data_IF_308803370964
#
_entry.id   IF_308803370964
#
_cell.length_a   1.000
_cell.length_b   1.000
_cell.length_c   1.000
_cell.angle_alpha   90.00
_cell.angle_beta   90.00
_cell.angle_gamma   90.00
#
_symmetry.space_group_name_H-M   'P 1'
#
loop_
_entity.id
_entity.type
_entity.pdbx_description
1 polymer ?
#
# COMPACT_ATOMS: atom_id res chain seq x y z
N UNK A 1 -6.05 -0.46 27.02
CA UNK A 1 -5.01 -0.46 25.91
C UNK A 1 -5.11 -2.43 26.01
N UNK A 2 -5.42 -2.38 24.85
CA UNK A 2 -5.51 -3.93 24.19
C UNK A 2 -4.08 -4.37 24.27
N UNK A 3 -3.54 -5.43 24.80
CA UNK A 3 -2.60 -5.81 24.17
C UNK A 3 -2.63 -7.21 23.64
N UNK A 4 -2.39 -7.46 22.59
CA UNK A 4 -2.67 -8.41 21.97
C UNK A 4 -1.71 -9.58 22.93
N UNK A 5 -2.18 -11.22 22.69
CA UNK A 5 -1.70 -12.07 24.07
C UNK A 5 -0.97 -12.52 23.16
N UNK A 6 0.43 -13.03 23.49
CA UNK A 6 1.95 -13.34 22.81
C UNK A 6 2.06 -14.22 21.67
N UNK A 7 1.24 -15.07 21.93
CA UNK A 7 0.82 -16.23 20.97
C UNK A 7 0.23 -15.60 19.69
N UNK A 8 -0.57 -14.58 19.63
CA UNK A 8 -1.02 -13.71 18.67
C UNK A 8 0.28 -12.96 18.21
N UNK A 9 1.12 -12.31 18.88
CA UNK A 9 2.03 -11.27 18.12
C UNK A 9 2.98 -12.18 17.33
N UNK A 10 3.28 -13.49 18.10
CA UNK A 10 4.17 -14.29 17.65
C UNK A 10 3.66 -15.35 15.80
N UNK A 11 2.10 -15.25 15.80
CA UNK A 11 1.77 -15.48 14.68
C UNK A 11 1.61 -14.49 13.44
N UNK A 12 1.69 -13.27 13.94
CA UNK A 12 0.95 -12.20 13.28
C UNK A 12 3.27 -12.26 12.47
N UNK A 13 4.01 -12.15 13.43
CA UNK A 13 5.45 -11.62 12.77
C UNK A 13 5.66 -13.74 12.25
N UNK A 14 5.41 -14.37 12.30
CA UNK A 14 5.37 -15.32 11.38
C UNK A 14 4.49 -15.25 9.91
N UNK A 15 3.65 -14.67 10.02
CA UNK A 15 2.97 -14.66 8.82
C UNK A 15 3.53 -13.52 7.62
N UNK A 16 3.87 -12.34 8.30
CA UNK A 16 4.52 -11.24 7.90
C UNK A 16 6.39 -11.89 7.27
N UNK A 17 6.82 -12.83 8.32
CA UNK A 17 8.25 -13.57 7.09
C UNK A 17 7.78 -14.54 6.16
N UNK A 18 6.91 -15.34 6.37
CA UNK A 18 6.33 -15.70 5.21
C UNK A 18 5.88 -15.15 4.17
N UNK A 19 5.25 -14.41 4.30
CA UNK A 19 4.75 -13.17 2.88
C UNK A 19 6.18 -12.79 2.52
N UNK A 20 6.88 -12.20 3.36
CA UNK A 20 8.21 -11.70 2.87
C UNK A 20 9.49 -12.23 1.90
N UNK A 21 9.31 -13.58 2.82
CA UNK A 21 10.13 -14.86 1.73
C UNK A 21 9.02 -15.45 0.25
N UNK A 22 8.46 -14.98 0.51
CA UNK A 22 7.41 -15.74 -0.90
C UNK A 22 7.96 -14.56 -1.60
N UNK A 23 8.10 -13.51 -1.74
CA UNK A 23 8.14 -12.25 -2.55
C UNK A 23 9.24 -11.91 -2.70
N UNK A 24 10.54 -12.51 -1.66
CA UNK A 24 11.91 -12.72 -2.40
C UNK A 24 11.90 -13.81 -3.08
N UNK A 25 11.49 -14.94 -3.32
CA UNK A 25 11.72 -16.07 -4.01
C UNK A 25 10.87 -15.76 -5.45
N UNK A 26 9.61 -14.96 -5.32
CA UNK A 26 9.66 -14.41 -6.56
C UNK A 26 10.03 -13.54 -7.35
N UNK A 27 11.10 -12.44 -7.01
CA UNK A 27 11.99 -11.87 -7.62
C UNK A 27 13.00 -12.39 -7.89
N UNK A 28 13.55 -13.45 -7.12
CA UNK A 28 14.26 -14.20 -7.29
C UNK A 28 14.48 -15.02 -8.86
N UNK A 29 13.55 -15.08 -9.36
CA UNK A 29 12.63 -15.76 -10.82
C UNK A 29 13.01 -14.72 -11.70
N UNK A 30 12.26 -13.55 -11.54
CA UNK A 30 12.49 -12.37 -12.58
C UNK A 30 13.36 -12.49 -13.49
N UNK A 31 13.34 -12.46 -14.65
CA UNK A 31 14.65 -12.53 -15.59
C UNK A 31 15.21 -11.25 -16.08
N UNK A 32 15.84 -11.22 -16.82
CA UNK A 32 16.78 -9.73 -17.15
C UNK A 32 17.32 -9.05 -15.70
N UNK A 33 17.76 -9.42 -14.93
CA UNK A 33 18.62 -9.02 -14.07
C UNK A 33 17.56 -8.45 -12.97
N UNK A 34 16.56 -7.88 -13.33
CA UNK A 34 15.17 -7.46 -12.43
C UNK A 34 15.63 -7.55 -10.90
N UNK A 35 16.34 -9.15 -10.63
CA UNK A 35 16.29 -9.65 -9.33
C UNK A 35 16.97 -8.90 -8.72
N UNK A 36 17.96 -7.99 -9.19
CA UNK A 36 18.70 -6.76 -7.95
C UNK A 36 18.27 -5.69 -8.21
N UNK A 37 17.55 -5.34 -9.15
CA UNK A 37 16.96 -3.87 -9.48
C UNK A 37 15.37 -4.11 -8.28
N UNK A 38 14.24 -5.09 -7.97
CA UNK A 38 13.48 -5.02 -7.64
C UNK A 38 13.49 -5.31 -6.25
N UNK A 39 13.48 -4.84 -5.32
CA UNK A 39 13.05 -5.07 -3.82
C UNK A 39 11.94 -5.75 -3.36
N UNK A 40 12.00 -6.86 -2.57
CA UNK A 40 10.63 -8.04 -2.25
C UNK A 40 9.63 -6.96 -1.56
N UNK A 41 9.80 -5.91 -0.89
CA UNK A 41 9.03 -5.06 -0.51
C UNK A 41 8.16 -4.07 -1.68
N UNK A 42 9.07 -3.94 -3.03
CA UNK A 42 7.93 -3.22 -4.16
C UNK A 42 6.91 -4.68 -4.29
N UNK A 43 7.58 -5.48 -4.64
CA UNK A 43 6.46 -6.40 -5.01
C UNK A 43 5.29 -6.96 -4.20
N UNK A 44 5.51 -7.08 -2.97
CA UNK A 44 4.68 -7.02 -1.93
C UNK A 44 3.71 -5.97 -1.93
N UNK A 45 3.95 -4.85 -2.00
CA UNK A 45 2.91 -3.63 -2.05
C UNK A 45 1.96 -3.67 -3.36
N UNK A 46 2.71 -4.51 -4.18
CA UNK A 46 1.74 -4.12 -5.42
C UNK A 46 0.42 -5.40 -5.92
N UNK A 47 1.38 -6.59 -4.83
CA UNK A 47 0.66 -7.62 -4.57
C UNK A 47 -0.72 -7.26 -3.55
N UNK A 48 -0.22 -6.33 -2.19
CA UNK A 48 -1.32 -6.29 -1.67
C UNK A 48 -2.47 -5.27 -1.86
N UNK A 49 -1.82 -4.13 -2.80
CA UNK A 49 -2.37 -3.20 -3.12
C UNK A 49 -3.47 -3.71 -4.50
N UNK A 50 -2.99 -4.69 -5.53
CA UNK A 50 -3.71 -5.16 -6.08
C UNK A 50 -5.02 -6.30 -5.71
N UNK A 51 -4.65 -6.42 -4.99
CA UNK A 51 -5.82 -7.21 -3.96
C UNK A 51 -6.93 -6.45 -3.31
N UNK A 52 -6.31 -4.98 -2.66
CA UNK A 52 -7.00 -4.11 -2.05
C UNK A 52 -8.09 -3.36 -2.90
N UNK A 53 -7.32 -3.17 -4.40
CA UNK A 53 -7.78 -2.72 -5.21
C UNK A 53 -9.14 -3.76 -5.66
N UNK A 54 -9.30 -5.13 -6.01
CA UNK A 54 -9.88 -5.90 -6.75
C UNK A 54 -11.14 -6.21 -5.21
N UNK A 55 -11.04 -5.68 -3.87
CA UNK A 55 -11.56 -5.58 -2.87
C UNK A 55 -12.99 -4.60 -2.92
N UNK A 56 -11.97 -3.34 -3.39
CA UNK A 56 -12.73 -2.14 -4.03
C UNK A 56 -13.94 -1.78 -4.71
N UNK A 57 -13.13 -2.76 -5.97
CA UNK A 57 -13.90 -2.78 -7.18
C UNK A 57 -15.01 -3.73 -6.61
N UNK A 58 -15.26 -4.67 -6.05
CA UNK A 58 -16.05 -6.04 -5.80
C UNK A 58 -16.75 -4.87 -4.31
N UNK A 59 -16.77 -4.16 -3.48
CA UNK A 59 -17.05 -3.23 -2.80
C UNK A 59 -18.22 -2.19 -3.44
N UNK A 60 -17.78 -1.41 -4.41
CA UNK A 60 -18.18 -0.96 -4.98
C UNK A 60 -19.11 -1.30 -6.07
N UNK A 61 -19.19 -2.41 -6.49
CA UNK A 61 -19.93 -3.22 -7.46
C UNK A 61 -21.27 -3.23 -6.34
N UNK A 62 -20.88 -4.19 -5.40
CA UNK A 62 -22.20 -4.65 -4.31
C UNK A 62 -22.68 -3.62 -3.86
N UNK A 63 -22.32 -2.55 -3.64
CA UNK A 63 -22.75 -1.35 -2.90
C UNK A 63 -23.62 -0.74 -3.80
N UNK A 64 -23.48 -0.12 -5.40
CA UNK A 64 -23.90 0.43 -6.16
C UNK A 64 -24.81 -0.16 -6.66
N UNK A 65 -24.28 -1.35 -7.61
CA UNK A 65 -25.55 -2.31 -8.12
C UNK A 65 -26.31 -3.20 -7.60
N UNK A 66 -25.91 -3.55 -6.54
CA UNK A 66 -26.50 -5.08 -5.31
C UNK A 66 -27.51 -4.36 -5.03
N UNK A 67 -26.99 -3.33 -3.81
CA UNK A 67 -27.71 -2.39 -2.67
C UNK A 67 -28.42 -1.57 -3.45
N UNK A 68 -28.17 -0.22 -4.34
CA UNK A 68 -28.44 0.87 -5.41
C UNK A 68 -27.58 1.58 -4.12
N UNK A 69 -27.43 1.76 -3.69
CA UNK A 69 -26.57 3.09 -3.39
C UNK A 69 -26.20 4.01 -3.84
N UNK A 70 -25.90 5.52 -3.40
CA UNK A 70 -26.10 6.20 -4.52
C UNK A 70 -23.79 6.13 -4.71
N UNK A 71 -23.78 6.26 -5.97
CA UNK A 71 -22.46 6.14 -6.36
C UNK A 71 -21.23 6.89 -5.45
N UNK A 72 -21.34 8.04 -4.94
CA UNK A 72 -20.34 8.69 -4.04
C UNK A 72 -20.65 8.29 -3.21
N UNK A 73 -21.73 7.59 -2.47
CA UNK A 73 -21.56 6.94 -1.11
C UNK A 73 -20.65 5.36 -1.16
N UNK A 74 -21.04 5.06 -2.24
CA UNK A 74 -20.36 3.67 -2.91
C UNK A 74 -19.14 3.67 -2.63
N UNK A 75 -18.51 4.64 -3.76
CA UNK A 75 -17.12 5.00 -4.02
C UNK A 75 -16.53 5.41 -2.80
N UNK A 76 -17.21 6.00 -1.97
CA UNK A 76 -16.39 6.53 -0.73
C UNK A 76 -16.38 5.12 0.19
N UNK A 77 -17.20 4.40 0.83
CA UNK A 77 -16.71 3.26 1.39
C UNK A 77 -16.10 2.41 0.81
N UNK A 78 -16.37 1.94 -0.26
CA UNK A 78 -15.26 1.20 -0.78
C UNK A 78 -13.89 1.54 -1.47
N UNK A 79 -13.30 2.94 -1.37
CA UNK A 79 -12.43 3.58 -1.40
C UNK A 79 -11.49 3.55 0.13
N UNK A 80 -12.52 4.04 1.22
CA UNK A 80 -12.04 4.03 2.45
C UNK A 80 -11.99 2.88 3.09
N UNK A 81 -12.36 1.74 2.57
CA UNK A 81 -12.37 0.17 3.51
C UNK A 81 -11.63 -0.31 2.56
N UNK A 82 -11.12 -0.48 1.22
CA UNK A 82 -9.64 -0.66 0.92
C UNK A 82 -8.99 0.05 0.93
N UNK A 83 -8.67 1.29 1.38
CA UNK A 83 -7.54 2.00 2.16
C UNK A 83 -6.91 1.53 3.01
N UNK A 84 -8.12 1.74 4.47
CA UNK A 84 -7.59 1.16 5.38
C UNK A 84 -7.02 -0.50 5.26
N UNK A 85 -7.29 -1.29 4.52
CA UNK A 85 -7.12 -2.71 4.11
C UNK A 85 -5.73 -2.44 3.37
N UNK A 86 -5.38 -1.85 2.97
CA UNK A 86 -4.17 -1.78 2.72
C UNK A 86 -2.85 -1.07 3.67
N UNK A 87 -3.90 -0.19 4.05
CA UNK A 87 -2.79 0.15 5.16
C UNK A 87 -2.39 -1.10 6.18
N UNK A 88 -3.15 -1.19 6.56
CA UNK A 88 -3.42 -2.60 7.70
C UNK A 88 -2.34 -3.80 7.21
N UNK A 89 -2.56 -4.09 5.95
CA UNK A 89 -2.12 -5.38 5.46
C UNK A 89 -0.47 -5.07 4.96
N UNK A 90 -0.10 -4.08 4.51
CA UNK A 90 1.09 -3.96 4.32
C UNK A 90 1.96 -3.16 5.27
N UNK A 91 1.59 -2.81 6.52
CA UNK A 91 2.15 -2.39 7.93
C UNK A 91 2.35 -3.77 8.11
N UNK A 92 1.33 -5.12 8.42
CA UNK A 92 1.52 -6.50 8.86
C UNK A 92 2.23 -7.31 8.42
N UNK A 93 2.39 -7.22 7.07
CA UNK A 93 3.23 -8.29 6.31
C UNK A 93 4.22 -8.02 5.38
N UNK A 94 4.02 -6.57 4.83
CA UNK A 94 5.23 -6.17 4.01
C UNK A 94 5.80 -5.12 4.90
N UNK A 95 5.64 -4.51 5.78
CA UNK A 95 6.94 -3.31 6.42
C UNK A 95 6.78 -3.61 7.36
N UNK A 96 6.29 -4.59 8.31
CA UNK A 96 6.24 -5.60 9.93
C UNK A 96 6.66 -4.27 10.89
N UNK A 97 5.58 -3.18 10.40
CA UNK A 97 6.02 -2.30 11.54
C UNK A 97 5.09 -2.27 12.71
N UNK A 98 6.21 -1.72 13.76
CA UNK A 98 5.54 -1.96 15.01
C UNK A 98 5.47 -0.14 15.66
N UNK A 99 5.61 0.42 15.03
CA UNK A 99 5.55 1.72 15.23
C UNK A 99 4.06 2.19 15.86
N UNK A 100 4.03 3.43 16.98
CA UNK A 100 2.23 3.87 16.95
C UNK A 100 1.70 4.09 15.74
N UNK A 101 0.52 3.55 16.02
CA UNK A 101 -0.39 3.60 14.85
C UNK A 101 -1.07 4.63 14.54
N UNK A 102 -1.23 5.86 15.42
CA UNK A 102 -2.14 6.94 15.51
C UNK A 102 -1.41 7.73 14.40
N UNK A 103 -0.08 7.95 14.85
CA UNK A 103 1.01 8.84 14.08
C UNK A 103 0.91 8.49 12.53
N UNK A 104 1.33 7.28 12.39
CA UNK A 104 1.66 6.51 11.45
C UNK A 104 0.15 6.57 10.08
N UNK A 105 -1.07 6.77 10.58
CA UNK A 105 -2.32 6.68 10.02
C UNK A 105 -2.38 8.48 9.42
N UNK A 106 -2.14 9.28 10.46
CA UNK A 106 -2.13 10.51 10.15
C UNK A 106 -0.83 10.63 8.99
N UNK A 107 0.33 10.43 8.66
CA UNK A 107 1.13 10.46 8.25
C UNK A 107 0.29 10.01 6.53
N UNK A 108 -0.09 8.60 6.59
CA UNK A 108 -0.52 8.30 5.52
C UNK A 108 -1.65 8.74 4.99
N UNK A 109 -2.85 9.17 5.77
CA UNK A 109 -3.76 10.36 5.22
C UNK A 109 -3.57 11.37 4.57
N UNK A 110 -2.42 12.10 5.22
CA UNK A 110 -1.99 13.35 4.58
C UNK A 110 -1.35 13.24 3.05
N UNK A 111 -0.23 11.16 3.30
CA UNK A 111 0.58 11.20 1.97
C UNK A 111 -0.96 10.58 0.96
N UNK A 112 -2.09 10.08 0.73
CA UNK A 112 -2.96 9.64 0.20
C UNK A 112 -3.61 11.10 -0.43
N UNK A 113 -3.83 12.30 0.52
CA UNK A 113 -4.30 13.43 0.01
C UNK A 113 -3.15 13.86 -1.27
N UNK A 114 -2.14 13.85 -0.64
CA UNK A 114 -0.78 14.30 -1.18
C UNK A 114 -1.11 13.47 -2.86
N UNK A 115 -1.09 12.30 -2.93
CA UNK A 115 -1.28 11.43 -3.75
C UNK A 115 -2.48 11.89 -4.83
N UNK A 116 -3.88 12.09 -4.35
CA UNK A 116 -4.88 12.50 -4.82
C UNK A 116 -4.20 13.43 -5.66
N UNK A 117 -4.27 14.78 -4.85
CA UNK A 117 -4.41 15.93 -5.92
C UNK A 117 -3.09 15.76 -6.68
N UNK A 118 -1.56 15.93 -6.53
CA UNK A 118 -0.30 15.82 -7.57
C UNK A 118 -0.92 14.66 -8.89
N UNK A 119 -1.06 13.30 -8.43
CA UNK A 119 -1.03 12.56 -9.47
C UNK A 119 -2.84 12.07 -10.17
N UNK A 120 -3.88 12.14 -9.53
CA UNK A 120 -5.11 12.33 -10.16
C UNK A 120 -5.40 13.32 -11.02
N UNK A 121 -5.33 14.53 -9.84
CA UNK A 121 -5.54 15.96 -10.94
C UNK A 121 -4.84 16.20 -11.50
N UNK A 122 -3.44 16.44 -11.35
CA UNK A 122 -2.34 17.18 -11.79
C UNK A 122 -1.40 16.90 -12.51
N UNK A 123 -1.40 15.47 -12.58
CA UNK A 123 -0.72 14.61 -13.86
C UNK A 123 -1.70 14.68 -14.56
N UNK A 124 -2.59 13.29 -14.62
CA UNK A 124 -3.61 12.61 -15.51
C UNK A 124 -4.41 13.77 -16.19
N UNK A 125 -4.78 14.81 -15.58
CA UNK A 125 -5.23 15.89 -16.58
C UNK A 125 -4.93 17.04 -16.85
N UNK A 126 -3.45 17.18 -16.56
CA UNK A 126 -2.16 17.85 -17.17
C UNK A 126 -1.61 17.17 -18.18
N UNK A 127 -1.20 16.17 -18.69
CA UNK A 127 -0.81 15.12 -19.86
C UNK A 127 -1.76 15.28 -20.86
N UNK A 128 -3.44 14.79 -20.47
CA UNK A 128 -4.55 15.06 -21.16
C UNK A 128 -4.55 16.26 -21.64
N UNK A 129 -4.39 17.43 -21.29
CA UNK A 129 -4.59 18.48 -21.64
C UNK A 129 -3.14 18.99 -22.58
N UNK A 130 -1.92 18.42 -22.36
CA UNK A 130 -0.98 18.15 -23.90
C UNK A 130 -1.10 17.62 -24.58
N UNK A 131 -1.97 17.31 -25.31
CA UNK A 131 -2.28 16.73 -26.59
C UNK A 131 -1.92 15.27 -25.98
N UNK A 132 -2.01 14.10 -24.68
CA UNK A 132 -1.13 12.91 -24.85
C UNK A 132 -2.83 12.46 -24.89
N UNK A 133 -2.55 11.02 -25.41
CA UNK A 133 -3.92 10.09 -25.52
C UNK A 133 -4.36 9.73 -24.18
N UNK A 134 -5.55 9.75 -23.42
CA UNK A 134 -5.65 9.77 -22.21
C UNK A 134 -5.61 8.36 -21.22
N UNK A 135 -5.43 7.59 -22.51
CA UNK A 135 -4.98 5.99 -21.50
C UNK A 135 -4.13 5.86 -21.61
N UNK A 136 -2.99 6.48 -22.52
CA UNK A 136 -1.89 6.56 -21.74
C UNK A 136 -1.31 7.04 -20.62
N UNK A 137 -1.63 8.59 -20.87
CA UNK A 137 -1.76 9.61 -19.82
C UNK A 137 -2.17 9.03 -18.47
N UNK A 138 -3.54 8.13 -18.06
CA UNK A 138 -3.66 7.43 -17.65
C UNK A 138 -2.54 6.66 -16.59
N UNK A 139 -1.91 5.11 -17.58
CA UNK A 139 -1.08 4.16 -17.08
C UNK A 139 -0.04 5.18 -16.70
N UNK A 140 0.37 6.10 -17.07
CA UNK A 140 1.64 7.00 -17.11
C UNK A 140 1.57 7.26 -15.36
N UNK A 141 0.42 8.10 -15.27
CA UNK A 141 -0.10 9.11 -13.89
C UNK A 141 -0.38 7.67 -12.59
N UNK A 142 -0.70 6.34 -13.23
CA UNK A 142 -1.21 5.26 -12.39
C UNK A 142 0.30 4.64 -11.84
N UNK A 143 1.50 4.66 -12.90
CA UNK A 143 2.45 4.14 -12.24
C UNK A 143 3.45 5.16 -11.79
N UNK A 144 3.45 6.55 -11.32
CA UNK A 144 3.86 7.33 -11.07
C UNK A 144 3.27 7.45 -9.61
N UNK A 145 2.00 7.70 -9.76
CA UNK A 145 1.19 7.19 -8.50
C UNK A 145 1.66 5.46 -7.26
N UNK A 146 1.86 4.51 -8.40
CA UNK A 146 2.13 3.58 -7.70
C UNK A 146 3.68 3.82 -6.99
N UNK A 147 4.58 3.94 -7.68
CA UNK A 147 5.94 4.34 -6.92
C UNK A 147 5.86 5.22 -5.61
N UNK A 148 5.37 6.51 -6.03
CA UNK A 148 5.10 7.45 -5.01
C UNK A 148 4.45 7.04 -3.86
N UNK A 149 3.05 6.13 -3.81
CA UNK A 149 3.02 5.54 -2.81
C UNK A 149 3.78 4.35 -2.52
N UNK A 150 4.35 3.73 -2.99
CA UNK A 150 5.34 2.91 -2.50
C UNK A 150 6.87 3.22 -1.35
N UNK A 151 7.22 4.62 -1.99
CA UNK A 151 8.15 5.35 -1.74
C UNK A 151 7.32 6.08 -0.29
N UNK A 152 6.36 6.61 -0.39
CA UNK A 152 6.00 7.37 1.03
C UNK A 152 5.74 5.56 2.22
N UNK A 153 5.40 5.01 1.69
CA UNK A 153 4.84 3.84 2.75
C UNK A 153 6.18 3.49 2.94
N UNK A 154 7.28 3.34 2.23
CA UNK A 154 8.24 2.79 3.01
C UNK A 154 8.89 3.90 3.87
N UNK A 155 9.37 5.01 3.37
CA UNK A 155 10.16 6.17 3.92
C UNK A 155 9.74 7.33 4.95
N UNK A 156 8.13 7.48 5.26
CA UNK A 156 7.34 8.49 5.80
C UNK A 156 6.41 7.54 6.89
N UNK A 157 5.98 6.62 6.36
CA UNK A 157 4.85 6.14 7.15
C UNK A 157 5.18 5.06 8.06
N UNK A 158 6.26 4.08 7.34
CA UNK A 158 6.92 3.23 8.10
C UNK A 158 7.88 3.24 8.17
N UNK A 159 8.39 4.34 8.63
CA UNK A 159 10.33 4.83 8.97
C UNK A 159 10.76 3.80 9.87
N UNK A 160 9.92 3.48 10.80
CA UNK A 160 10.33 2.78 12.15
C UNK A 160 10.52 1.26 11.83
N UNK A 161 10.25 0.92 10.89
CA UNK A 161 10.48 -0.31 10.57
C UNK A 161 11.95 -0.76 9.67
N UNK A 162 12.30 0.33 9.20
CA UNK A 162 13.92 0.56 8.64
C UNK A 162 14.58 0.55 9.64
N UNK A 163 14.38 1.02 10.90
CA UNK A 163 15.40 1.73 12.17
C UNK A 163 16.22 0.33 12.39
N UNK A 164 17.29 -0.06 12.73
CA UNK A 164 18.24 -0.94 12.85
C UNK A 164 17.79 -1.03 14.63
N UNK A 165 17.36 -2.34 15.16
CA UNK A 165 16.92 -2.59 16.28
C UNK A 165 18.53 -1.96 17.43
N UNK A 166 18.27 -1.11 18.82
CA UNK A 166 19.12 -0.35 19.46
C UNK A 166 20.13 -1.13 19.87
N UNK A 167 21.30 -1.00 19.88
CA UNK A 167 22.73 -2.09 19.94
C UNK A 167 22.41 -2.46 21.84
N UNK A 168 21.70 -3.90 22.18
CA UNK A 168 21.95 -4.95 23.03
C UNK A 168 22.94 -4.04 23.72
N UNK A 169 23.07 -2.82 24.88
CA UNK A 169 24.23 -2.63 25.66
C UNK A 169 23.75 -3.86 26.73
N UNK A 170 25.34 -5.43 26.45
CA UNK A 170 25.44 -6.37 27.65
C UNK A 170 26.12 -5.38 28.64
N UNK A 171 25.15 -5.38 29.67
CA UNK A 171 25.90 -4.70 31.27
C UNK A 171 26.14 -6.31 31.98
#
# INVERSE_FOLDING_TARGET
MWRAGPALAQRSAARGERFTAAMAAMVGRLPFGLAGIVPPSLLGFAVINGGTFAVDLGLLATLHSGLRWPLPMSITVAYLTASGLSYLLNRALNFRSHGAVGPQVAVYAAVVIVNYLAWILGVGDGLTALGLDYRLARIAAGACEALYMYAAMRWLVFRDAQRPAPAQTVR
#
